data_IF_605438253063
#
_entry.id   IF_605438253063
#
_cell.length_a   1.000
_cell.length_b   1.000
_cell.length_c   1.000
_cell.angle_alpha   90.00
_cell.angle_beta   90.00
_cell.angle_gamma   90.00
#
_symmetry.space_group_name_H-M   'P 1'
#
loop_
_entity.id
_entity.type
_entity.pdbx_description
1 polymer ?
#
# COMPACT_ATOMS: atom_id res chain seq x y z
N UNK A 1 -26.83 -0.86 -3.91
CA UNK A 1 -27.82 -0.68 -3.32
C UNK A 1 -28.38 -1.39 -2.49
N UNK A 2 -27.98 -2.78 -2.31
CA UNK A 2 -28.57 -3.82 -1.04
C UNK A 2 -27.17 -2.97 0.05
N UNK A 3 -26.73 -2.01 0.22
CA UNK A 3 -25.45 -1.73 0.58
C UNK A 3 -25.76 -1.90 2.52
N UNK A 4 -25.26 -2.55 3.13
CA UNK A 4 -24.63 -2.90 4.15
C UNK A 4 -23.30 -1.96 3.84
N UNK A 5 -23.29 -1.32 5.18
CA UNK A 5 -21.83 -0.37 5.12
C UNK A 5 -20.48 -1.44 5.72
N UNK A 6 -19.81 -1.02 6.01
CA UNK A 6 -18.43 -1.21 5.86
C UNK A 6 -18.95 -2.70 7.81
N UNK A 7 -18.43 -3.88 7.39
CA UNK A 7 -18.53 -4.57 8.94
C UNK A 7 -18.17 -3.68 9.92
N UNK A 8 -18.93 -3.90 11.53
CA UNK A 8 -18.57 -3.16 12.54
C UNK A 8 -17.11 -3.07 12.70
N UNK A 9 -16.22 -4.15 12.65
CA UNK A 9 -14.96 -4.26 13.40
C UNK A 9 -14.14 -3.82 12.09
N UNK A 10 -14.38 -3.10 10.72
CA UNK A 10 -13.61 -2.48 10.10
C UNK A 10 -13.94 -1.53 9.81
N UNK A 11 -13.24 -0.53 10.95
CA UNK A 11 -12.97 0.89 11.20
C UNK A 11 -11.56 1.30 9.90
N UNK A 12 -11.38 2.25 9.18
CA UNK A 12 -10.64 2.62 8.35
C UNK A 12 -9.93 4.16 9.20
N UNK A 13 -10.73 4.57 9.26
CA UNK A 13 -10.26 6.44 9.95
C UNK A 13 -9.25 6.17 11.11
N UNK A 14 -8.26 6.95 10.07
CA UNK A 14 -6.94 7.37 10.95
C UNK A 14 -6.03 5.69 10.81
N UNK A 15 -6.23 4.94 9.67
CA UNK A 15 -5.46 3.68 9.66
C UNK A 15 -4.98 4.06 7.60
N UNK A 16 -4.06 2.58 7.75
CA UNK A 16 -3.55 2.35 6.37
C UNK A 16 -3.83 0.66 6.01
N UNK A 17 -4.04 1.25 4.83
CA UNK A 17 -5.32 -0.16 4.20
C UNK A 17 -3.42 -1.16 3.60
N UNK A 18 -3.27 -2.36 3.54
CA UNK A 18 -2.03 -2.81 3.20
C UNK A 18 -2.64 -3.67 2.30
N UNK A 19 -2.52 -3.49 1.32
CA UNK A 19 -2.84 -4.94 0.12
C UNK A 19 -1.80 -6.00 -0.21
N UNK A 20 -2.39 -6.56 0.79
CA UNK A 20 -1.29 -7.93 1.15
C UNK A 20 -2.35 -9.15 1.05
N UNK A 21 -2.21 -10.40 0.40
CA UNK A 21 -2.66 -11.36 0.61
C UNK A 21 -1.67 -12.72 1.30
N UNK A 22 -1.69 -12.47 2.82
CA UNK A 22 -0.77 -13.08 3.69
C UNK A 22 -1.27 -14.87 3.34
N UNK A 23 0.56 -15.19 3.92
CA UNK A 23 0.33 -16.54 4.16
C UNK A 23 -0.30 -17.43 5.58
N UNK A 24 -1.19 -18.30 6.11
CA UNK A 24 -1.08 -18.66 6.80
C UNK A 24 0.19 -18.97 8.33
N UNK A 25 0.25 -18.58 8.96
CA UNK A 25 1.15 -18.70 9.83
C UNK A 25 1.25 -20.12 10.12
N UNK A 26 2.77 -20.21 10.65
CA UNK A 26 3.03 -21.73 10.81
C UNK A 26 4.32 -21.47 12.27
N UNK A 27 3.48 -22.86 13.35
CA UNK A 27 4.00 -22.69 14.68
C UNK A 27 3.41 -21.87 15.48
N UNK A 28 4.59 -20.71 15.73
CA UNK A 28 4.46 -19.90 16.68
C UNK A 28 4.49 -18.51 16.09
N UNK A 29 4.41 -18.42 14.77
CA UNK A 29 4.55 -16.82 13.94
C UNK A 29 3.66 -16.16 14.34
N UNK A 30 3.13 -14.73 14.53
CA UNK A 30 2.15 -13.86 14.11
C UNK A 30 1.46 -14.38 12.83
N UNK A 31 2.30 -14.04 11.71
CA UNK A 31 1.74 -13.57 10.65
C UNK A 31 2.50 -14.51 9.68
N UNK A 32 2.60 -15.52 8.31
CA UNK A 32 3.23 -16.44 7.12
C UNK A 32 3.62 -14.89 6.74
N UNK A 33 4.36 -15.37 5.42
CA UNK A 33 5.21 -13.79 4.50
C UNK A 33 3.64 -13.18 4.57
N UNK A 34 3.64 -12.12 4.58
CA UNK A 34 2.81 -11.15 4.35
C UNK A 34 3.51 -9.92 3.13
N UNK A 35 3.79 -10.58 2.15
CA UNK A 35 4.32 -9.44 0.94
C UNK A 35 3.10 -8.59 0.16
N UNK A 36 3.89 -7.83 -0.46
CA UNK A 36 2.68 -6.49 -1.38
C UNK A 36 2.11 -7.16 -2.05
N UNK A 37 0.67 -6.86 -2.40
CA UNK A 37 0.26 -6.68 -4.09
C UNK A 37 0.26 -5.78 -4.81
N UNK A 38 0.18 -6.10 -6.15
CA UNK A 38 -0.23 -4.90 -7.17
C UNK A 38 -1.12 -3.92 -6.77
N UNK A 39 -0.51 -2.33 -6.44
CA UNK A 39 -1.72 -1.22 -6.21
C UNK A 39 -2.42 -1.10 -7.38
N UNK A 40 -2.17 -0.56 -8.36
CA UNK A 40 -2.60 -0.42 -9.49
C UNK A 40 -3.75 -0.87 -10.04
N UNK A 41 -4.06 -2.36 -9.09
CA UNK A 41 -5.53 -2.95 -9.38
C UNK A 41 -6.65 -2.11 -8.55
N UNK A 42 -6.19 -1.53 -7.48
CA UNK A 42 -7.66 -1.06 -6.60
C UNK A 42 -7.67 0.28 -6.70
N UNK A 43 -6.57 1.26 -8.04
CA UNK A 43 -7.01 2.31 -8.07
C UNK A 43 -8.79 3.31 -8.59
N UNK A 44 -9.28 2.06 -9.33
CA UNK A 44 -10.75 2.18 -9.53
C UNK A 44 -11.54 2.23 -8.41
N UNK A 45 -11.30 2.06 -7.12
CA UNK A 45 -11.85 1.92 -5.99
C UNK A 45 -11.45 2.87 -5.09
N UNK A 46 -10.25 3.75 -5.09
CA UNK A 46 -9.55 4.55 -4.50
C UNK A 46 -10.06 5.98 -3.68
N UNK A 47 -10.86 6.07 -4.76
CA UNK A 47 -11.52 7.40 -4.36
C UNK A 47 -12.61 7.65 -3.44
N UNK A 48 -13.28 6.56 -3.81
CA UNK A 48 -14.75 5.98 -3.43
C UNK A 48 -14.04 5.48 -1.86
N UNK A 49 -13.17 4.59 -1.66
CA UNK A 49 -12.99 4.21 -0.33
C UNK A 49 -12.41 5.64 0.75
N UNK A 50 -11.27 6.39 -0.02
CA UNK A 50 -10.82 7.62 1.02
C UNK A 50 -12.53 8.47 0.85
N UNK A 51 -13.27 8.57 0.43
CA UNK A 51 -13.76 9.67 0.30
C UNK A 51 -14.74 9.71 1.86
N UNK A 52 -15.38 8.03 1.89
CA UNK A 52 -16.37 7.68 2.77
C UNK A 52 -15.74 6.56 4.33
N UNK A 53 -14.14 7.13 4.57
CA UNK A 53 -13.61 6.12 5.35
C UNK A 53 -12.76 6.65 6.00
N UNK A 54 -11.76 8.07 5.87
CA UNK A 54 -10.91 8.94 6.57
C UNK A 54 -9.77 7.98 6.52
N UNK A 55 -9.20 7.24 5.51
CA UNK A 55 -8.52 6.18 5.79
C UNK A 55 -6.89 7.15 5.25
N UNK A 56 -6.36 7.10 5.89
CA UNK A 56 -4.74 8.13 5.68
C UNK A 56 -4.01 7.80 4.83
N UNK A 57 -3.60 6.55 3.78
CA UNK A 57 -2.98 6.15 3.23
C UNK A 57 -2.88 4.61 3.08
N UNK A 58 -2.19 4.35 2.01
CA UNK A 58 -2.16 2.52 1.73
C UNK A 58 -0.90 2.34 1.39
N UNK A 59 -0.61 0.85 1.51
CA UNK A 59 0.43 0.07 1.30
C UNK A 59 0.66 -1.04 0.19
N UNK A 60 1.40 -0.73 -0.71
CA UNK A 60 1.18 -2.15 -1.87
C UNK A 60 2.78 -1.88 -2.50
N UNK A 61 2.51 -2.42 -3.81
CA UNK A 61 3.79 -2.53 -4.78
C UNK A 61 3.41 -1.80 -6.26
N UNK A 62 4.69 -1.98 -6.83
CA UNK A 62 4.19 -1.13 -8.17
C UNK A 62 3.63 0.44 -8.12
N UNK A 63 3.79 1.07 -9.28
CA UNK A 63 3.32 2.59 -9.18
C UNK A 63 1.94 2.50 -9.21
N UNK A 64 1.21 3.94 -8.91
CA UNK A 64 0.02 3.89 -8.93
C UNK A 64 -0.44 4.51 -10.34
N UNK A 65 -1.70 4.51 -10.84
CA UNK A 65 -1.99 4.95 -12.50
C UNK A 65 -2.48 6.66 -12.28
N UNK A 66 -3.10 7.27 -13.03
CA UNK A 66 -3.27 8.37 -12.94
C UNK A 66 -4.66 9.11 -11.96
N UNK A 67 -5.35 8.21 -12.07
CA UNK A 67 -6.99 7.68 -11.35
C UNK A 67 -6.26 7.83 -9.99
N UNK A 68 -5.42 6.96 -9.51
CA UNK A 68 -5.37 6.62 -8.01
C UNK A 68 -4.74 7.99 -7.84
N UNK A 69 -3.14 8.04 -8.54
CA UNK A 69 -2.69 9.65 -7.86
C UNK A 69 -3.47 10.61 -8.20
N UNK A 70 -4.52 10.84 -8.94
CA UNK A 70 -5.62 12.32 -8.37
C UNK A 70 -6.55 12.02 -7.17
N UNK A 71 -7.00 10.74 -7.09
CA UNK A 71 -7.41 10.45 -5.53
C UNK A 71 -6.76 10.99 -4.64
N UNK A 72 -5.76 10.86 -4.52
CA UNK A 72 -4.03 10.59 -3.31
C UNK A 72 -4.14 12.34 -3.30
N UNK A 73 -4.00 13.20 -4.39
CA UNK A 73 -4.15 14.46 -4.41
C UNK A 73 -5.12 14.94 -3.51
N UNK A 74 -6.37 14.89 -4.31
CA UNK A 74 -7.87 14.96 -4.29
C UNK A 74 -8.19 15.27 -2.34
N UNK A 75 -7.52 13.81 -1.71
CA UNK A 75 -7.69 13.61 -0.27
C UNK A 75 -6.74 13.49 0.36
N UNK A 76 -6.30 14.31 0.24
CA UNK A 76 -4.64 14.58 0.75
C UNK A 76 -3.74 13.35 1.56
N UNK A 77 -4.36 11.95 1.08
CA UNK A 77 -3.71 10.71 1.51
C UNK A 77 -2.09 10.49 0.97
N UNK A 78 -1.47 9.53 1.49
CA UNK A 78 -0.17 9.02 0.66
C UNK A 78 -0.51 7.53 0.43
N UNK A 79 0.33 6.93 -0.51
CA UNK A 79 0.82 5.88 -1.05
C UNK A 79 2.10 5.19 -0.67
N UNK A 80 2.74 4.57 0.02
CA UNK A 80 3.60 3.98 0.85
C UNK A 80 3.90 2.38 -0.12
N UNK A 81 5.12 2.25 -0.84
CA UNK A 81 5.45 1.23 -1.31
C UNK A 81 6.69 0.49 0.00
N UNK A 82 5.80 -0.79 -0.28
CA UNK A 82 6.63 -2.05 0.25
C UNK A 82 7.26 -2.84 -0.25
N UNK A 83 8.74 -3.65 -0.62
CA UNK A 83 9.56 -3.83 -0.98
C UNK A 83 8.62 -5.41 -1.64
N UNK A 84 8.67 -5.31 -2.80
CA UNK A 84 8.43 -6.60 -3.49
C UNK A 84 9.12 -7.86 -3.50
N UNK A 85 9.06 -8.87 -3.18
CA UNK A 85 9.96 -10.47 -2.96
C UNK A 85 10.21 -10.47 -1.39
N UNK A 86 10.38 -9.34 -0.75
CA UNK A 86 10.60 -9.48 0.33
C UNK A 86 9.29 -9.65 1.72
N UNK A 87 9.00 -10.85 1.00
CA UNK A 87 7.19 -11.07 2.39
C UNK A 87 7.66 -11.41 3.46
N UNK A 88 8.31 -12.59 3.80
CA UNK A 88 8.70 -13.12 4.98
C UNK A 88 9.62 -11.52 5.84
N UNK A 89 10.45 -10.96 5.36
CA UNK A 89 11.17 -9.72 6.24
C UNK A 89 9.97 -8.51 6.54
N UNK A 90 9.12 -8.53 5.09
CA UNK A 90 7.94 -7.93 5.83
C UNK A 90 6.54 -8.01 6.96
N UNK A 91 6.63 -9.59 7.06
CA UNK A 91 5.63 -10.33 7.73
C UNK A 91 6.45 -9.91 9.62
N UNK A 92 7.93 -9.59 9.66
CA UNK A 92 8.75 -10.02 10.76
C UNK A 92 7.97 -8.20 11.85
N UNK A 93 7.84 -7.51 10.68
CA UNK A 93 7.21 -5.91 11.22
C UNK A 93 5.95 -6.10 11.47
N UNK A 94 4.94 -7.27 11.48
CA UNK A 94 3.94 -7.40 12.04
C UNK A 94 3.99 -8.26 13.49
N UNK A 95 3.36 -7.26 14.09
CA UNK A 95 3.38 -7.72 15.86
C UNK A 95 2.67 -8.59 16.50
N UNK A 96 1.17 -8.12 15.60
CA UNK A 96 -0.37 -8.87 15.93
C UNK A 96 -0.98 -9.15 14.55
N UNK A 97 -2.17 -10.25 14.60
CA UNK A 97 -2.59 -10.60 13.17
C UNK A 97 -3.78 -11.18 13.48
N UNK A 98 -5.58 -10.24 13.32
CA UNK A 98 -6.77 -11.16 13.35
C UNK A 98 -7.44 -10.37 12.29
N UNK A 99 -8.17 -11.70 12.14
CA UNK A 99 -9.03 -11.45 10.97
C UNK A 99 -10.40 -10.53 11.22
N UNK A 100 -11.19 -9.56 10.90
CA UNK A 100 -12.25 -9.08 11.08
C UNK A 100 -13.18 -8.78 10.11
N UNK A 101 -13.17 -9.24 9.32
CA UNK A 101 -14.67 -9.48 8.36
C UNK A 101 -13.85 -10.46 7.15
N UNK A 102 -14.99 -10.98 6.36
CA UNK A 102 -15.02 -11.92 5.63
C UNK A 102 -14.05 -13.50 5.57
N UNK A 103 -14.18 -13.85 6.80
CA UNK A 103 -13.16 -15.22 7.20
C UNK A 103 -13.01 -16.49 5.81
N UNK A 104 -14.09 -16.11 5.13
CA UNK A 104 -14.75 -17.16 4.07
C UNK A 104 -13.46 -16.94 3.07
N UNK A 105 -13.02 -15.61 2.48
CA UNK A 105 -12.31 -15.01 1.38
C UNK A 105 -10.94 -15.83 1.75
N UNK A 106 -10.51 -16.35 2.77
CA UNK A 106 -8.79 -17.15 3.18
C UNK A 106 -8.17 -15.98 2.56
N UNK A 107 -6.91 -16.23 2.39
CA UNK A 107 -5.90 -15.27 2.00
C UNK A 107 -6.55 -13.52 1.99
N UNK A 108 -7.58 -13.39 1.20
CA UNK A 108 -8.27 -12.26 0.86
C UNK A 108 -9.16 -11.89 2.06
N UNK A 109 -9.25 -12.24 3.10
CA UNK A 109 -10.00 -11.41 4.51
C UNK A 109 -9.18 -10.47 5.06
N UNK A 110 -10.20 -9.65 5.34
CA UNK A 110 -9.84 -8.17 5.86
C UNK A 110 -8.97 -8.59 7.56
N UNK A 111 -7.71 -8.07 6.86
CA UNK A 111 -7.15 -8.24 8.45
C UNK A 111 -6.88 -7.02 9.37
N UNK A 112 -6.97 -6.98 10.53
CA UNK A 112 -6.28 -5.94 11.39
C UNK A 112 -4.71 -6.35 11.19
N UNK A 113 -3.80 -5.52 11.08
CA UNK A 113 -2.64 -5.13 11.92
C UNK A 113 -2.15 -4.65 12.67
N UNK A 114 -1.33 -5.31 13.34
CA UNK A 114 -0.46 -3.77 14.24
C UNK A 114 1.14 -4.33 13.95
N UNK A 115 1.80 -2.85 13.12
CA UNK A 115 3.14 -3.04 12.83
C UNK A 115 4.12 -2.08 13.20
N UNK A 116 5.31 -2.51 13.56
CA UNK A 116 6.33 -2.10 14.21
C UNK A 116 7.16 -2.17 13.42
N UNK A 117 8.22 -0.80 12.46
CA UNK A 117 9.49 -0.40 11.62
C UNK A 117 9.28 -1.60 10.52
N UNK A 118 8.20 -1.18 10.12
CA UNK A 118 7.68 -2.09 8.91
C UNK A 118 8.60 -1.25 7.39
N UNK A 119 9.52 -1.67 6.85
CA UNK A 119 10.03 -0.61 5.41
C UNK A 119 9.25 -0.64 4.57
N UNK A 120 8.97 0.90 4.39
CA UNK A 120 7.61 1.23 3.46
C UNK A 120 8.38 2.78 2.81
N UNK A 121 8.52 2.99 1.70
CA UNK A 121 9.11 4.51 1.15
C UNK A 121 7.58 5.20 0.43
N UNK A 122 7.89 5.96 0.74
CA UNK A 122 6.67 7.63 0.14
C UNK A 122 6.89 7.46 -1.64
N UNK A 123 6.12 6.84 -1.92
CA UNK A 123 5.75 6.05 -3.46
C UNK A 123 4.90 7.34 -3.95
N UNK A 124 4.14 7.81 -3.41
CA UNK A 124 3.05 9.24 -4.06
C UNK A 124 2.51 9.85 -2.83
N UNK A 125 3.02 10.96 -2.56
CA UNK A 125 2.63 12.19 -1.47
C UNK A 125 1.36 13.03 -1.41
N UNK A 126 1.14 13.30 -1.13
CA UNK A 126 -0.10 14.09 -0.37
C UNK A 126 -0.40 15.29 -1.62
N UNK A 127 0.50 15.66 -2.25
CA UNK A 127 0.17 16.31 -3.13
C UNK A 127 -0.03 16.20 -4.94
N UNK A 128 0.14 14.66 -4.64
CA UNK A 128 0.27 13.76 -6.19
C UNK A 128 1.39 13.63 -6.68
N UNK A 129 2.47 14.09 -5.80
CA UNK A 129 4.01 13.34 -6.39
C UNK A 129 4.21 12.06 -6.47
N UNK A 130 5.02 11.39 -7.97
CA UNK A 130 5.10 9.92 -7.86
C UNK A 130 6.59 10.28 -7.77
N UNK A 131 7.03 9.18 -7.28
CA UNK A 131 8.69 8.46 -7.61
C UNK A 131 8.92 7.76 -8.62
N UNK A 132 8.03 7.15 -9.11
CA UNK A 132 7.44 6.67 -10.41
C UNK A 132 7.98 7.68 -11.98
N UNK A 133 7.37 8.73 -11.27
CA UNK A 133 7.55 9.82 -12.43
C UNK A 133 8.55 10.67 -12.13
N UNK A 134 9.11 11.33 -11.21
CA UNK A 134 10.34 11.84 -10.67
C UNK A 134 11.33 10.94 -11.11
N UNK A 135 11.46 10.21 -10.41
CA UNK A 135 12.88 9.10 -10.84
C UNK A 135 13.35 8.77 -11.53
N UNK A 136 12.99 8.41 -12.25
CA UNK A 136 13.31 8.32 -13.83
C UNK A 136 13.91 9.22 -14.58
N UNK A 137 13.15 10.92 -14.21
CA UNK A 137 13.28 11.79 -14.78
C UNK A 137 14.98 12.74 -14.49
N UNK A 138 14.62 12.69 -12.86
CA UNK A 138 15.77 12.63 -12.26
C UNK A 138 17.23 12.00 -12.81
N UNK A 139 16.98 10.77 -12.47
CA UNK A 139 18.24 9.83 -13.14
C UNK A 139 18.64 9.96 -14.85
N UNK A 140 17.80 10.49 -15.44
CA UNK A 140 18.10 10.87 -16.71
C UNK A 140 18.54 11.92 -17.18
N UNK A 141 18.64 13.21 -16.46
CA UNK A 141 19.41 14.19 -16.50
C UNK A 141 20.81 13.92 -15.96
N UNK A 142 20.78 13.43 -14.66
CA UNK A 142 21.99 13.20 -13.89
C UNK A 142 23.12 12.81 -14.79
N UNK A 143 22.25 11.13 -15.38
CA UNK A 143 23.34 10.56 -16.27
C UNK A 143 23.54 11.52 -17.68
N UNK A 144 22.78 11.87 -18.23
CA UNK A 144 23.06 13.10 -19.34
C UNK A 144 24.50 14.16 -19.12
N UNK A 145 23.57 14.33 -17.85
CA UNK A 145 25.15 15.61 -17.39
C UNK A 145 26.30 14.64 -17.26
N UNK A 146 26.27 13.61 -17.10
CA UNK A 146 27.72 12.62 -16.77
C UNK A 146 28.22 12.46 -17.95
N UNK A 147 27.49 11.88 -18.64
CA UNK A 147 27.70 11.68 -20.09
C UNK A 147 28.54 12.83 -20.67
N UNK A 148 28.58 13.97 -20.70
CA UNK A 148 29.14 14.97 -21.11
C UNK A 148 30.88 14.94 -20.63
N UNK A 149 31.36 14.33 -20.85
CA UNK A 149 33.06 13.68 -20.57
C UNK A 149 33.62 13.44 -21.76
N UNK A 150 33.47 14.18 -23.08
CA UNK A 150 34.41 14.25 -24.04
C UNK A 150 35.39 14.68 -24.30
N UNK A 151 36.76 14.52 -24.00
CA UNK A 151 38.03 15.08 -24.20
C UNK A 151 38.03 15.75 -25.96
#
# INVERSE_FOLDING_TARGET
ESGAGLPAEVDLRGRFIYYVGPVDPVRDEVMGPAGPTTATRMDKFTDFILEHTGLLGMIGKAERGPTGIAAIRKHKAVYLMAVGGAAYLVSKAITSARVVAFPELGMEAIYEFEVRDMPVTVAVDCNGTSVHETGPKLWQAKIAEQAITVA
#
